data_IF_435347558193
#
_entry.id   IF_435347558193
#
_cell.length_a   1.000
_cell.length_b   1.000
_cell.length_c   1.000
_cell.angle_alpha   90.00
_cell.angle_beta   90.00
_cell.angle_gamma   90.00
#
_symmetry.space_group_name_H-M   'P 1'
#
loop_
_entity.id
_entity.type
_entity.pdbx_description
1 polymer ?
#
# COMPACT_ATOMS: atom_id res chain seq x y z
N UNK A 1 3.52 -10.23 -29.18
CA UNK A 1 4.16 -9.45 -28.30
C UNK A 1 4.30 -8.13 -28.87
N UNK A 2 4.28 -7.07 -28.01
CA UNK A 2 4.18 -5.89 -28.11
C UNK A 2 5.24 -5.28 -28.48
N UNK A 3 6.06 -5.00 -29.15
CA UNK A 3 7.79 -3.85 -29.42
C UNK A 3 7.04 -2.30 -29.31
N UNK A 4 8.17 -2.15 -28.62
CA UNK A 4 8.23 -0.51 -28.95
C UNK A 4 9.80 0.29 -29.11
N UNK A 5 9.31 1.18 -30.18
CA UNK A 5 10.41 1.68 -30.68
C UNK A 5 10.39 2.87 -29.87
N UNK A 6 12.28 3.33 -29.24
CA UNK A 6 12.38 4.36 -28.99
C UNK A 6 13.52 5.60 -29.57
N UNK A 7 13.39 6.38 -29.85
CA UNK A 7 14.47 7.37 -30.71
C UNK A 7 14.72 8.38 -29.59
N UNK A 8 16.29 8.35 -28.83
CA UNK A 8 16.62 9.26 -28.10
C UNK A 8 17.49 9.94 -28.71
N UNK A 9 17.87 10.88 -27.91
CA UNK A 9 18.81 12.07 -28.18
C UNK A 9 18.03 13.45 -28.39
N UNK A 10 16.92 13.45 -27.37
CA UNK A 10 15.98 14.77 -27.33
C UNK A 10 16.16 15.14 -26.38
N UNK A 11 16.24 16.58 -25.68
CA UNK A 11 16.05 17.21 -24.19
C UNK A 11 14.34 16.68 -23.86
N UNK A 12 13.79 16.32 -22.55
CA UNK A 12 12.49 16.35 -22.49
C UNK A 12 12.34 17.53 -21.52
N UNK A 13 11.40 18.28 -21.93
CA UNK A 13 11.15 19.26 -20.76
C UNK A 13 9.35 19.62 -21.01
N UNK A 14 8.77 19.69 -19.90
CA UNK A 14 7.04 19.91 -19.82
C UNK A 14 7.09 20.16 -18.63
N UNK A 15 5.52 20.09 -18.02
CA UNK A 15 5.00 20.16 -16.73
C UNK A 15 3.91 18.75 -16.99
N UNK A 16 4.25 18.07 -15.62
CA UNK A 16 3.42 17.03 -15.40
C UNK A 16 2.54 16.79 -14.11
N UNK A 17 1.48 16.60 -13.63
CA UNK A 17 0.62 16.17 -12.07
C UNK A 17 1.24 14.74 -11.98
N UNK A 18 1.50 13.79 -10.54
CA UNK A 18 1.87 13.04 -10.44
C UNK A 18 0.05 12.41 -10.10
N UNK A 19 -0.05 11.32 -10.07
CA UNK A 19 -1.52 10.70 -9.77
C UNK A 19 -0.95 10.15 -8.62
N UNK A 20 -2.33 9.61 -7.66
CA UNK A 20 -1.97 9.23 -6.47
C UNK A 20 -0.95 7.50 -6.13
N UNK A 21 -0.21 8.17 -5.04
CA UNK A 21 0.51 6.73 -4.73
C UNK A 21 -0.04 5.06 -4.90
N UNK A 22 0.52 4.39 -6.18
CA UNK A 22 0.41 3.13 -6.18
C UNK A 22 0.01 2.28 -4.88
N UNK A 23 1.40 2.65 -4.14
CA UNK A 23 2.03 1.59 -2.92
C UNK A 23 0.38 2.19 -1.87
N UNK A 24 0.55 3.26 -1.61
CA UNK A 24 -1.01 3.43 -0.62
C UNK A 24 -1.89 3.02 -1.03
N UNK A 25 -2.14 3.00 -2.39
CA UNK A 25 -3.55 2.51 -2.98
C UNK A 25 -4.04 1.44 -2.50
N UNK A 26 -3.10 0.36 -2.80
CA UNK A 26 -3.75 -1.27 -2.87
C UNK A 26 -3.84 -1.55 -1.20
N UNK A 27 -2.96 -0.54 -0.29
CA UNK A 27 -3.29 -1.34 1.38
C UNK A 27 -4.72 -0.61 1.88
N UNK A 28 -5.03 0.85 1.56
CA UNK A 28 -5.90 1.77 1.95
C UNK A 28 -7.16 0.91 1.08
N UNK A 29 -6.95 0.03 -0.32
CA UNK A 29 -8.12 -0.75 -0.72
C UNK A 29 -8.64 -1.75 -0.19
N UNK A 30 -7.41 -2.62 0.87
CA UNK A 30 -7.67 -3.16 1.44
C UNK A 30 -7.98 -3.23 2.98
N UNK A 31 -7.56 -2.06 3.29
CA UNK A 31 -8.11 -1.76 4.96
C UNK A 31 -9.14 -1.12 4.83
N UNK A 32 -10.04 -0.72 4.00
CA UNK A 32 -11.44 -0.70 3.82
C UNK A 32 -12.67 -2.33 3.61
N UNK A 33 -11.80 -3.08 4.17
CA UNK A 33 -12.13 -4.42 4.13
C UNK A 33 -12.76 -4.26 6.30
N UNK A 34 -12.04 -3.60 6.57
CA UNK A 34 -11.61 -3.23 8.20
C UNK A 34 -13.30 -2.66 8.79
N UNK A 35 -14.26 -2.11 7.95
CA UNK A 35 -15.34 -1.28 8.34
C UNK A 35 -16.81 -1.81 7.78
N UNK A 36 -17.37 -2.00 8.14
CA UNK A 36 -19.43 -2.09 7.27
C UNK A 36 -19.60 -0.80 6.62
N UNK A 37 -18.87 0.54 7.08
CA UNK A 37 -19.34 1.68 7.13
C UNK A 37 -18.61 2.04 5.31
N UNK A 38 -19.30 3.25 4.43
CA UNK A 38 -18.57 3.32 3.30
C UNK A 38 -16.86 4.09 3.51
N UNK A 39 -16.18 3.62 2.82
CA UNK A 39 -14.99 4.27 2.73
C UNK A 39 -14.78 5.03 1.52
N UNK A 40 -14.51 6.15 1.08
CA UNK A 40 -13.86 6.84 -0.13
C UNK A 40 -12.44 7.11 0.06
N UNK A 41 -11.90 6.84 -1.02
CA UNK A 41 -10.57 7.12 -1.46
C UNK A 41 -10.31 7.93 -3.02
N UNK A 42 -9.80 9.49 -3.08
CA UNK A 42 -9.78 10.11 -3.78
C UNK A 42 -8.45 10.02 -4.31
N UNK A 43 -7.98 10.95 -5.64
CA UNK A 43 -6.68 10.89 -5.91
C UNK A 43 -6.27 9.21 -6.27
N UNK A 44 -6.70 8.67 -6.86
CA UNK A 44 -6.80 7.00 -6.90
C UNK A 44 -6.01 6.94 -8.50
N UNK A 45 -5.07 6.01 -8.36
CA UNK A 45 -4.49 5.79 -9.59
C UNK A 45 -5.28 5.14 -10.64
N UNK A 46 -4.91 5.39 -11.59
CA UNK A 46 -6.11 4.77 -12.67
C UNK A 46 -5.14 3.88 -13.40
N UNK A 47 -4.70 2.50 -12.85
CA UNK A 47 -3.65 2.07 -13.04
C UNK A 47 -4.36 0.30 -13.15
N UNK A 48 -3.99 -0.66 -13.43
CA UNK A 48 -4.59 -1.76 -13.65
C UNK A 48 -4.24 -2.89 -11.97
N UNK A 49 -3.35 -2.45 -11.32
CA UNK A 49 -3.07 -3.08 -10.11
C UNK A 49 -4.61 -2.40 -9.38
N UNK A 50 -5.18 -1.30 -9.40
CA UNK A 50 -6.31 -1.18 -8.59
C UNK A 50 -7.18 -1.33 -9.00
N UNK A 51 -7.37 -1.66 -10.57
CA UNK A 51 -8.42 -2.64 -11.06
C UNK A 51 -8.62 -4.04 -10.32
N UNK A 52 -7.90 -4.84 -10.82
CA UNK A 52 -7.36 -6.25 -9.69
C UNK A 52 -8.19 -6.27 -8.52
N UNK A 53 -7.41 -5.42 -7.61
CA UNK A 53 -7.61 -5.18 -5.98
C UNK A 53 -8.84 -4.85 -5.89
N UNK A 54 -9.58 -3.86 -6.68
CA UNK A 54 -11.11 -4.10 -6.79
C UNK A 54 -11.79 -4.95 -6.91
N UNK A 55 -11.56 -5.88 -7.68
CA UNK A 55 -12.34 -6.84 -8.59
C UNK A 55 -11.88 -8.16 -6.91
N UNK A 56 -10.51 -7.68 -6.89
CA UNK A 56 -10.59 -9.33 -5.01
C UNK A 56 -11.48 -8.77 -4.03
N UNK A 57 -11.58 -7.22 -4.06
CA UNK A 57 -12.46 -6.82 -3.01
C UNK A 57 -14.20 -7.26 -3.42
N UNK A 58 -14.40 -7.00 -4.23
CA UNK A 58 -15.47 -7.71 -4.58
C UNK A 58 -16.15 -9.38 -4.63
N UNK A 59 -15.18 -10.21 -4.78
CA UNK A 59 -14.81 -11.35 -4.77
C UNK A 59 -15.60 -12.03 -3.40
N UNK A 60 -14.57 -10.79 -2.45
CA UNK A 60 -14.61 -11.27 -0.90
C UNK A 60 -16.06 -10.39 -0.40
N UNK A 61 -16.70 -10.07 -1.32
CA UNK A 61 -18.22 -9.34 -0.75
C UNK A 61 -18.07 -8.06 -0.53
N UNK A 62 -17.34 -6.67 -1.17
CA UNK A 62 -17.46 -5.45 -0.66
C UNK A 62 -17.96 -4.75 -2.33
N UNK A 63 -19.12 -3.74 -2.22
CA UNK A 63 -19.58 -3.44 -2.87
C UNK A 63 -18.24 -2.23 -3.38
N UNK A 64 -17.70 -2.13 -4.60
CA UNK A 64 -16.63 -1.38 -5.28
C UNK A 64 -17.07 -0.51 -6.27
N UNK A 65 -16.98 0.87 -6.01
CA UNK A 65 -17.44 1.81 -7.59
C UNK A 65 -16.34 2.80 -7.25
N UNK A 66 -16.22 3.64 -8.91
CA UNK A 66 -15.74 4.32 -9.34
C UNK A 66 -14.41 4.14 -9.64
N UNK A 67 -14.23 2.30 -10.29
CA UNK A 67 -13.09 2.41 -10.53
C UNK A 67 -12.72 2.52 -12.09
N UNK A 68 -11.23 3.08 -11.93
CA UNK A 68 -10.77 3.79 -13.40
C UNK A 68 -10.96 5.23 -13.27
N UNK A 69 -11.86 6.17 -12.33
CA UNK A 69 -11.97 7.11 -12.06
C UNK A 69 -10.99 7.74 -10.91
N UNK A 70 -10.39 9.13 -10.81
CA UNK A 70 -10.07 9.34 -9.03
C UNK A 70 -10.95 9.35 -8.01
N UNK A 71 -11.56 9.00 -7.87
CA UNK A 71 -12.40 8.58 -6.74
C UNK A 71 -12.76 6.98 -6.74
N UNK A 72 -12.34 6.70 -5.58
CA UNK A 72 -13.14 4.88 -5.50
C UNK A 72 -14.20 4.90 -4.50
N UNK A 73 -14.94 4.28 -4.37
CA UNK A 73 -15.98 4.15 -3.11
C UNK A 73 -16.00 2.42 -2.66
N UNK A 74 -15.44 2.24 -1.17
CA UNK A 74 -15.36 1.09 -1.11
C UNK A 74 -16.70 0.84 0.23
N UNK A 75 -17.40 -0.47 -0.13
CA UNK A 75 -18.45 -0.87 1.61
C UNK A 75 -18.53 -1.96 1.44
N UNK A 76 -18.04 -2.84 2.42
CA UNK A 76 -17.82 -4.26 2.76
C UNK A 76 -18.36 -4.22 3.96
N UNK A 77 -20.13 -4.16 3.97
CA UNK A 77 -20.75 -4.74 5.45
C UNK A 77 -20.58 -6.48 5.79
N UNK A 78 -20.45 -7.32 5.25
CA UNK A 78 -20.17 -8.23 5.42
C UNK A 78 -19.35 -9.30 4.75
N UNK A 79 -18.25 -9.35 4.87
CA UNK A 79 -17.08 -10.70 4.36
C UNK A 79 -18.04 -11.90 3.90
N UNK A 80 -18.17 -12.13 2.44
CA UNK A 80 -18.85 -13.65 2.24
C UNK A 80 -17.87 -14.38 1.54
N UNK A 81 -16.40 -14.72 1.70
CA UNK A 81 -15.80 -15.30 0.97
C UNK A 81 -14.46 -14.48 1.70
N UNK A 82 -13.76 -15.63 2.36
CA UNK A 82 -12.61 -15.56 3.50
C UNK A 82 -11.26 -16.22 2.03
N UNK A 83 -11.68 -16.28 1.51
CA UNK A 83 -10.84 -17.53 -0.53
C UNK A 83 -11.06 -16.49 -1.52
N UNK A 84 -10.49 -15.62 -1.85
CA UNK A 84 -10.39 -14.71 -3.20
C UNK A 84 -10.01 -16.03 -4.43
N UNK A 85 -10.73 -15.85 -5.55
CA UNK A 85 -10.16 -16.93 -6.45
C UNK A 85 -8.68 -16.51 -6.59
N UNK A 86 -7.85 -17.59 -7.00
CA UNK A 86 -6.17 -17.82 -7.19
C UNK A 86 -5.94 -17.46 -8.21
N UNK A 87 -6.95 -17.37 -9.25
CA UNK A 87 -6.53 -16.90 -10.43
C UNK A 87 -6.40 -15.37 -10.78
N UNK A 88 -6.93 -14.35 -9.93
CA UNK A 88 -6.74 -13.15 -9.52
C UNK A 88 -6.22 -12.58 -8.51
N UNK A 89 -5.95 -13.44 -7.21
CA UNK A 89 -4.42 -13.37 -6.58
C UNK A 89 -3.14 -13.92 -7.15
N UNK A 90 -3.26 -14.32 -8.07
CA UNK A 90 -1.89 -14.54 -9.37
C UNK A 90 -1.82 -13.60 -10.06
N UNK A 91 -2.63 -12.23 -10.04
CA UNK A 91 -2.71 -10.89 -10.97
C UNK A 91 -1.37 -9.98 -10.56
N UNK A 92 -1.62 -10.17 -8.75
CA UNK A 92 -1.48 -8.95 -8.27
C UNK A 92 -0.70 -9.52 -6.89
N UNK A 93 0.76 -8.61 -6.93
CA UNK A 93 1.07 -8.85 -5.60
C UNK A 93 0.83 -8.49 -4.08
N UNK A 94 0.25 -7.29 -4.53
CA UNK A 94 -0.15 -6.73 -3.57
C UNK A 94 -2.10 -7.64 -2.78
N UNK A 95 -2.13 -8.24 -3.36
CA UNK A 95 -3.14 -9.44 -3.09
C UNK A 95 -2.93 -9.49 -1.49
N UNK A 96 -1.78 -9.91 -1.28
CA UNK A 96 -0.78 -10.34 0.20
C UNK A 96 -1.45 -9.28 1.11
N UNK A 97 -1.66 -8.43 0.83
CA UNK A 97 -2.79 -7.73 2.10
C UNK A 97 -3.91 -7.77 2.62
N UNK A 98 -4.44 -8.55 1.91
CA UNK A 98 -6.25 -8.93 1.96
C UNK A 98 -6.10 -9.86 3.31
N UNK A 99 -4.69 -10.94 3.55
CA UNK A 99 -4.49 -11.79 4.39
C UNK A 99 -5.13 -10.64 6.13
N UNK A 100 -4.28 -9.98 6.28
CA UNK A 100 -4.84 -9.01 7.93
C UNK A 100 -6.37 -8.86 7.99
N UNK A 101 -7.05 -7.79 7.01
CA UNK A 101 -8.85 -7.62 6.69
C UNK A 101 -9.48 -8.87 7.18
N UNK A 102 -9.22 -9.98 6.26
CA UNK A 102 -9.91 -11.47 5.92
C UNK A 102 -9.42 -11.89 7.49
N UNK A 103 -8.24 -12.07 8.26
CA UNK A 103 -8.00 -12.88 9.74
C UNK A 103 -9.07 -11.95 10.55
N UNK A 104 -8.59 -10.69 10.85
CA UNK A 104 -9.11 -9.70 11.73
C UNK A 104 -10.91 -9.68 11.45
N UNK A 105 -11.66 -9.89 10.24
CA UNK A 105 -12.77 -10.17 9.91
C UNK A 105 -13.68 -10.98 10.31
N UNK A 106 -12.92 -12.23 9.88
CA UNK A 106 -13.41 -13.49 9.86
C UNK A 106 -13.13 -14.84 10.50
N UNK A 107 -11.71 -14.49 11.04
CA UNK A 107 -10.93 -15.72 11.86
C UNK A 107 -10.09 -16.80 10.55
N UNK A 108 -10.55 -16.14 9.89
CA UNK A 108 -9.68 -17.15 8.12
C UNK A 108 -9.21 -16.72 7.63
N UNK A 109 -8.26 -16.26 6.79
CA UNK A 109 -7.95 -16.39 5.24
C UNK A 109 -7.36 -17.49 4.53
N UNK A 110 -7.19 -17.42 3.32
CA UNK A 110 -6.90 -18.50 2.05
C UNK A 110 -6.49 -17.66 1.01
N UNK A 111 -5.42 -17.40 0.84
CA UNK A 111 -5.04 -16.93 -0.46
C UNK A 111 -3.91 -17.97 -1.60
N UNK A 112 -4.26 -17.98 -2.49
CA UNK A 112 -3.70 -18.63 -3.67
C UNK A 112 -2.28 -17.80 -3.50
N UNK A 113 -1.27 -18.60 -4.18
CA UNK A 113 0.00 -18.11 -4.35
C UNK A 113 -0.37 -16.59 -5.26
N UNK A 114 0.58 -15.72 -4.28
CA UNK A 114 0.61 -14.34 -5.25
C UNK A 114 1.47 -14.06 -6.37
N UNK A 115 0.71 -13.23 -7.23
CA UNK A 115 1.80 -12.50 -8.36
C UNK A 115 2.34 -11.63 -8.63
N UNK A 116 2.97 -11.24 -9.68
CA UNK A 116 3.95 -10.23 -10.02
C UNK A 116 5.19 -10.86 -10.60
N UNK A 117 6.17 -9.23 -10.15
CA UNK A 117 7.29 -9.73 -10.69
C UNK A 117 7.82 -10.61 -10.30
N UNK A 118 8.84 -11.49 -10.36
CA UNK A 118 9.61 -12.56 -10.00
C UNK A 118 9.34 -13.51 -8.66
N UNK A 119 7.96 -13.94 -9.11
CA UNK A 119 7.88 -14.60 -7.82
C UNK A 119 8.16 -15.51 -7.07
N UNK A 120 9.50 -16.34 -8.19
CA UNK A 120 10.46 -17.25 -6.96
C UNK A 120 11.05 -16.97 -5.71
N UNK A 121 11.66 -15.60 -5.53
CA UNK A 121 12.52 -15.12 -5.00
C UNK A 121 11.68 -14.11 -3.84
N UNK A 122 10.73 -13.31 -3.59
CA UNK A 122 9.70 -13.10 -2.77
C UNK A 122 9.04 -13.96 -1.82
N UNK A 123 9.74 -14.12 -0.81
CA UNK A 123 8.38 -14.90 -0.12
C UNK A 123 7.83 -14.25 1.02
N UNK A 124 6.61 -14.42 1.35
CA UNK A 124 5.30 -13.63 2.22
C UNK A 124 5.67 -13.67 3.74
N UNK A 125 6.91 -14.80 4.16
CA UNK A 125 7.54 -15.10 5.18
C UNK A 125 6.92 -13.85 6.41
N UNK A 126 7.60 -13.04 5.98
CA UNK A 126 7.54 -11.74 7.00
C UNK A 126 5.88 -11.47 7.30
N UNK A 127 5.05 -11.37 6.36
CA UNK A 127 3.68 -11.49 6.44
C UNK A 127 2.90 -12.37 7.27
N UNK A 128 3.35 -13.67 7.26
CA UNK A 128 2.96 -14.17 8.08
C UNK A 128 3.82 -14.87 9.64
N UNK A 129 4.75 -14.49 9.48
CA UNK A 129 5.22 -14.25 11.32
C UNK A 129 4.52 -13.40 11.75
N UNK A 130 4.16 -12.24 11.11
CA UNK A 130 3.71 -11.20 11.71
C UNK A 130 2.42 -11.64 12.05
N UNK A 131 1.33 -11.92 11.46
CA UNK A 131 0.45 -13.06 11.54
C UNK A 131 0.09 -14.07 12.70
N UNK A 132 1.56 -15.23 12.53
CA UNK A 132 1.31 -15.55 13.97
C UNK A 132 1.11 -15.48 14.91
N UNK A 133 2.42 -13.96 15.14
CA UNK A 133 3.08 -13.44 16.88
C UNK A 133 0.75 -12.64 17.08
N UNK A 134 0.21 -12.69 15.87
CA UNK A 134 -0.63 -11.96 16.73
C UNK A 134 -1.61 -13.07 17.00
N UNK A 135 -1.41 -14.42 16.73
CA UNK A 135 -2.12 -15.70 17.35
C UNK A 135 -2.50 -16.48 16.23
N UNK A 136 -1.99 -16.39 14.66
CA UNK A 136 -2.58 -16.75 13.48
C UNK A 136 -1.98 -18.63 13.85
N UNK A 137 -2.82 -19.51 12.91
CA UNK A 137 -1.74 -20.42 12.63
C UNK A 137 -2.05 -20.98 11.12
N UNK A 138 -0.84 -21.42 10.80
CA UNK A 138 -0.56 -21.85 9.61
C UNK A 138 -1.13 -23.30 9.47
N UNK A 139 -2.06 -22.99 8.11
CA UNK A 139 -3.26 -24.43 7.83
C UNK A 139 -1.88 -25.20 6.23
N UNK A 140 -2.42 -26.51 6.44
CA UNK A 140 -1.59 -27.15 5.11
C UNK A 140 -2.66 -26.28 3.98
N UNK A 141 -1.83 -26.01 3.11
CA UNK A 141 -2.78 -25.47 1.52
C UNK A 141 -1.26 -25.37 0.35
N UNK A 142 -1.52 -25.90 -0.71
CA UNK A 142 -1.03 -25.13 -1.62
C UNK A 142 -0.69 -23.87 -2.00
N UNK A 143 -1.44 -23.09 -0.94
CA UNK A 143 -0.95 -21.72 -1.08
C UNK A 143 -1.12 -20.66 0.26
N UNK A 144 -1.21 -20.04 0.79
CA UNK A 144 -1.24 -19.76 2.58
C UNK A 144 -2.55 -19.66 3.04
N UNK A 145 -2.79 -20.40 3.63
CA UNK A 145 -4.34 -20.85 4.94
C UNK A 145 -3.63 -20.87 6.06
N UNK A 146 -4.51 -19.33 7.04
CA UNK A 146 -4.66 -19.19 7.95
C UNK A 146 -5.38 -19.21 8.94
N UNK A 147 -5.47 -19.72 9.68
CA UNK A 147 -6.95 -19.12 10.74
C UNK A 147 -6.63 -18.61 12.37
N UNK A 148 -7.41 -18.18 13.17
CA UNK A 148 -7.20 -17.40 14.31
C UNK A 148 -8.41 -18.45 15.30
N UNK A 149 -8.73 -19.67 15.49
CA UNK A 149 -9.36 -20.38 16.52
C UNK A 149 -9.70 -19.56 17.67
N UNK A 150 -9.03 -18.90 18.60
CA UNK A 150 -8.58 -18.39 19.87
C UNK A 150 -8.89 -17.18 19.66
N UNK A 151 -8.99 -16.45 18.43
CA UNK A 151 -8.95 -15.03 18.08
C UNK A 151 -7.66 -14.50 17.75
N UNK A 152 -7.34 -13.24 17.59
CA UNK A 152 -6.59 -12.26 17.19
C UNK A 152 -6.29 -11.56 18.35
N UNK A 153 -4.90 -11.54 19.43
CA UNK A 153 -4.40 -11.21 20.19
C UNK A 153 -3.15 -9.95 19.83
N UNK A 154 -3.57 -8.94 20.86
CA UNK A 154 -2.35 -7.48 20.75
C UNK A 154 -0.81 -8.38 21.01
N UNK A 155 -0.04 -8.14 20.67
CA UNK A 155 1.56 -8.30 21.07
C UNK A 155 2.58 -7.49 20.84
N UNK A 156 3.84 -7.80 21.44
CA UNK A 156 4.40 -7.18 20.84
C UNK A 156 5.55 -8.09 20.16
N UNK A 157 6.05 -7.43 19.07
CA UNK A 157 6.93 -9.02 17.94
C UNK A 157 8.21 -7.87 16.85
N UNK A 158 8.89 -8.29 16.60
CA UNK A 158 9.65 -7.71 15.40
C UNK A 158 9.59 -8.41 14.41
N UNK A 159 9.50 -8.01 12.94
CA UNK A 159 9.57 -8.32 11.72
C UNK A 159 11.43 -8.48 11.31
N UNK A 160 11.14 -9.25 10.67
CA UNK A 160 12.55 -10.02 10.15
C UNK A 160 13.36 -8.87 8.92
N UNK A 161 12.52 -8.48 8.54
CA UNK A 161 13.20 -7.53 7.53
C UNK A 161 12.07 -6.31 7.54
N UNK A 162 12.51 -5.16 7.29
CA UNK A 162 11.53 -4.08 7.19
C UNK A 162 10.78 -3.82 5.50
N UNK A 163 10.33 -4.48 5.62
CA UNK A 163 9.23 -5.13 4.45
C UNK A 163 7.72 -4.46 4.77
N UNK A 164 7.26 -3.34 3.63
CA UNK A 164 6.66 -2.61 3.34
C UNK A 164 5.35 -3.25 3.71
N UNK A 165 4.99 -4.44 2.50
CA UNK A 165 3.97 -5.03 2.45
C UNK A 165 3.58 -5.90 3.72
N UNK A 166 4.88 -6.68 4.53
CA UNK A 166 5.01 -7.19 6.20
C UNK A 166 4.29 -6.12 7.09
N UNK A 167 5.01 -4.70 6.93
CA UNK A 167 4.03 -3.72 7.93
C UNK A 167 2.98 -3.37 7.71
N UNK A 168 2.38 -3.24 6.58
CA UNK A 168 0.67 -3.26 6.13
C UNK A 168 -0.23 -3.96 6.71
N UNK A 169 0.21 -5.10 6.45
CA UNK A 169 -0.60 -6.49 6.75
C UNK A 169 -0.21 -7.04 8.58
N UNK A 170 0.62 -6.21 9.15
CA UNK A 170 0.33 -6.20 10.86
C UNK A 170 -0.52 -5.30 10.61
N UNK A 171 -0.28 -3.89 10.67
CA UNK A 171 -1.21 -2.53 10.79
C UNK A 171 -2.36 -3.14 10.70
N UNK A 172 -2.78 -3.36 9.38
CA UNK A 172 -4.69 -3.87 8.62
C UNK A 172 -4.87 -4.92 9.99
N UNK A 173 -3.88 -6.36 10.34
CA UNK A 173 -4.15 -7.04 11.41
C UNK A 173 -4.63 -6.69 12.48
N UNK A 174 -4.05 -5.62 12.94
CA UNK A 174 -3.72 -4.73 14.25
C UNK A 174 -4.72 -4.34 14.80
N UNK A 175 -5.49 -3.71 13.71
CA UNK A 175 -6.38 -2.37 13.74
C UNK A 175 -7.75 -2.88 14.77
N UNK A 176 -8.19 -4.12 14.23
CA UNK A 176 -9.34 -4.66 14.83
C UNK A 176 -8.96 -5.51 15.95
N UNK A 177 -7.73 -5.51 16.73
CA UNK A 177 -7.64 -6.54 17.93
C UNK A 177 -7.45 -5.41 19.41
N UNK A 178 -8.36 -6.13 19.87
CA UNK A 178 -8.48 -4.83 21.14
C UNK A 178 -7.22 -4.99 22.31
N UNK A 179 -6.42 -4.00 22.64
CA UNK A 179 -5.26 -4.06 23.25
C UNK A 179 -4.29 -3.03 22.42
N UNK A 180 -2.94 -3.08 22.69
CA UNK A 180 -1.58 -2.59 22.05
C UNK A 180 -0.86 -3.56 21.09
N UNK A 181 -0.75 -2.84 19.71
CA UNK A 181 -0.28 -4.19 19.50
C UNK A 181 1.31 -3.24 18.85
N UNK A 182 2.37 -3.72 19.46
CA UNK A 182 3.99 -2.99 19.14
C UNK A 182 4.57 -4.31 17.78
N UNK A 183 4.41 -3.11 17.20
CA UNK A 183 5.34 -3.87 15.25
C UNK A 183 7.16 -2.94 15.54
N UNK A 184 7.78 -3.92 15.79
CA UNK A 184 9.16 -3.36 15.60
C UNK A 184 9.97 -3.91 14.62
N UNK A 185 10.84 -2.60 14.07
CA UNK A 185 11.74 -2.91 12.70
C UNK A 185 10.59 -3.16 11.44
N UNK A 186 9.72 -1.78 11.51
CA UNK A 186 8.43 -1.34 10.83
C UNK A 186 9.10 -0.70 9.30
N UNK A 187 8.76 -0.88 8.51
CA UNK A 187 8.82 0.09 7.38
C UNK A 187 8.84 1.13 7.39
N UNK A 188 9.33 2.64 6.60
CA UNK A 188 8.95 4.01 7.40
C UNK A 188 8.41 4.57 6.30
N UNK A 189 8.14 3.85 4.72
CA UNK A 189 7.94 4.83 3.81
C UNK A 189 6.84 5.58 3.71
N UNK A 190 6.97 6.90 3.26
CA UNK A 190 5.90 7.60 3.00
C UNK A 190 4.32 6.94 3.17
N UNK A 191 4.16 5.90 2.01
CA UNK A 191 3.19 5.08 1.62
C UNK A 191 2.36 4.37 3.31
N UNK A 192 3.64 3.86 3.72
CA UNK A 192 2.89 3.10 4.81
C UNK A 192 2.63 4.13 5.75
N UNK A 193 3.29 5.43 6.43
CA UNK A 193 2.73 6.67 7.13
C UNK A 193 1.22 6.93 6.70
N UNK A 194 0.82 6.85 5.00
CA UNK A 194 -0.36 7.39 4.99
C UNK A 194 -1.17 5.73 5.12
N UNK A 195 -1.05 4.48 5.14
CA UNK A 195 -2.34 3.39 5.68
C UNK A 195 -2.13 3.82 7.25
N UNK A 196 -1.29 4.33 8.25
CA UNK A 196 -1.36 4.88 9.31
C UNK A 196 -2.11 6.26 9.67
N UNK A 197 -2.41 6.84 8.72
CA UNK A 197 -2.82 8.11 8.43
C UNK A 197 -4.59 7.74 8.08
N UNK A 198 -4.82 6.85 7.65
CA UNK A 198 -5.96 6.20 7.11
C UNK A 198 -6.37 5.33 8.24
N UNK A 199 -5.94 4.56 8.53
CA UNK A 199 -6.36 3.70 9.86
C UNK A 199 -6.82 4.99 10.93
N UNK A 200 -5.94 5.61 11.68
CA UNK A 200 -6.24 7.38 12.10
C UNK A 200 -7.82 7.53 12.01
N UNK A 201 -7.90 7.98 10.88
CA UNK A 201 -9.37 8.32 10.28
C UNK A 201 -10.22 7.57 10.47
N UNK A 202 -10.16 6.51 10.49
CA UNK A 202 -10.96 5.45 10.78
C UNK A 202 -11.18 5.15 12.24
N UNK A 203 -10.51 5.48 12.97
CA UNK A 203 -10.71 5.59 14.31
C UNK A 203 -9.88 4.46 15.16
N UNK A 204 -8.52 4.15 14.81
CA UNK A 204 -7.50 3.10 15.39
C UNK A 204 -6.48 4.75 15.85
N UNK A 205 -6.05 4.38 16.98
CA UNK A 205 -5.11 4.91 17.83
C UNK A 205 -3.27 4.53 16.83
N UNK A 206 -2.77 5.42 15.70
CA UNK A 206 -1.41 4.70 15.81
C UNK A 206 -0.82 5.65 15.82
N UNK A 207 0.78 5.48 16.75
CA UNK A 207 1.76 5.71 16.97
C UNK A 207 2.84 5.50 16.94
N UNK A 208 4.06 5.99 16.05
CA UNK A 208 5.58 5.90 15.76
C UNK A 208 5.44 6.20 14.34
N UNK A 209 4.05 6.68 13.60
CA UNK A 209 4.31 6.46 12.08
C UNK A 209 5.57 7.53 11.42
N UNK A 210 5.83 6.40 10.30
CA UNK A 210 7.43 6.86 10.04
C UNK A 210 8.27 7.07 10.67
N UNK A 211 8.29 5.92 11.75
CA UNK A 211 9.78 5.33 12.79
C UNK A 211 9.69 3.54 12.99
N UNK A 212 10.91 3.18 12.90
CA UNK A 212 10.87 1.73 13.20
C UNK A 212 10.24 0.77 13.78
N UNK A 213 9.55 1.60 14.74
CA UNK A 213 8.51 0.92 15.52
C UNK A 213 6.95 2.07 15.96
N UNK A 214 5.89 0.98 15.55
CA UNK A 214 4.90 1.52 15.51
C UNK A 214 4.17 0.90 16.75
N UNK A 215 2.98 1.25 16.97
CA UNK A 215 1.91 0.94 18.44
C UNK A 215 0.75 1.25 18.13
N UNK A 216 -0.17 -0.01 18.13
CA UNK A 216 -1.18 0.10 17.27
C UNK A 216 -2.43 -0.14 18.39
N UNK A 217 -3.54 0.80 18.76
CA UNK A 217 -4.50 0.82 19.50
C UNK A 217 -5.93 0.05 18.71
N UNK A 218 -6.05 -0.88 18.59
CA UNK A 218 -6.92 -1.57 17.71
C UNK A 218 -8.61 -1.33 18.98
N UNK A 219 -9.31 -1.45 17.52
CA UNK A 219 -10.99 -1.26 17.94
C UNK A 219 -11.64 -2.49 17.30
N UNK A 220 -12.81 -3.03 17.84
CA UNK A 220 -13.27 -3.55 17.03
C UNK A 220 -14.34 -3.23 16.10
N UNK A 221 -14.74 -1.99 16.40
CA UNK A 221 -15.77 -1.03 15.43
C UNK A 221 -15.07 0.02 14.84
N UNK A 222 -14.53 -0.04 13.61
CA UNK A 222 -13.86 1.39 12.52
C UNK A 222 -14.98 1.68 11.88
N UNK A 223 -14.99 3.00 11.86
CA UNK A 223 -16.18 4.18 11.07
C UNK A 223 -15.13 3.98 9.56
N UNK A 224 -16.20 4.53 8.64
CA UNK A 224 -15.64 4.26 7.20
C UNK A 224 -15.27 5.91 7.06
N UNK A 225 -14.54 6.37 6.61
CA UNK A 225 -13.06 7.27 5.85
C UNK A 225 -13.43 8.11 4.62
N UNK A 226 -13.25 9.04 4.49
CA UNK A 226 -12.75 9.56 3.38
C UNK A 226 -11.16 9.89 3.39
N UNK A 227 -10.07 9.83 2.18
CA UNK A 227 -9.06 9.76 2.46
C UNK A 227 -8.58 10.20 1.15
N UNK A 228 -7.87 11.49 1.27
CA UNK A 228 -6.81 11.58 -0.55
C UNK A 228 -6.35 11.14 -0.47
N UNK A 229 -5.55 10.20 -1.08
CA UNK A 229 -4.26 9.77 -1.49
C UNK A 229 -2.69 11.01 -1.92
N UNK A 230 -2.20 10.87 -1.07
CA UNK A 230 -0.61 11.64 -1.57
C UNK A 230 -0.19 11.20 -3.26
N UNK A 231 0.52 12.32 -4.07
CA UNK A 231 0.80 12.04 -4.86
C UNK A 231 2.51 10.66 -4.91
N UNK A 232 2.82 10.44 -6.07
CA UNK A 232 2.78 9.22 -6.22
C UNK A 232 4.93 9.70 -6.03
N UNK A 233 5.38 9.64 -5.07
CA UNK A 233 6.66 10.04 -5.02
C UNK A 233 7.64 9.69 -6.07
N UNK A 234 7.44 8.31 -6.05
CA UNK A 234 8.26 7.14 -6.79
C UNK A 234 8.03 7.74 -8.23
N UNK A 235 6.94 8.00 -8.88
CA UNK A 235 6.66 8.42 -10.07
C UNK A 235 7.04 9.39 -10.45
N UNK A 236 7.41 10.88 -9.65
CA UNK A 236 8.03 11.77 -9.80
C UNK A 236 9.48 11.85 -9.50
N UNK A 237 10.18 10.83 -8.79
CA UNK A 237 11.24 10.68 -8.54
C UNK A 237 11.90 9.78 -10.32
N UNK A 238 11.24 8.87 -10.57
CA UNK A 238 11.39 8.45 -12.50
C UNK A 238 11.36 10.20 -12.92
N UNK A 239 10.55 10.74 -13.31
CA UNK A 239 10.56 11.60 -14.56
C UNK A 239 12.14 12.70 -13.84
N UNK A 240 12.10 12.75 -12.48
CA UNK A 240 13.36 13.50 -12.12
C UNK A 240 14.69 13.19 -13.26
N UNK A 241 14.47 11.04 -13.18
CA UNK A 241 16.13 10.69 -13.66
C UNK A 241 15.47 11.32 -14.89
N UNK A 242 14.34 11.20 -15.45
CA UNK A 242 13.89 11.23 -17.33
C UNK A 242 14.66 12.85 -17.53
N UNK A 243 14.21 13.78 -16.57
CA UNK A 243 14.76 15.15 -17.01
C UNK A 243 16.50 15.15 -16.92
N UNK A 244 16.94 14.30 -16.07
CA UNK A 244 18.59 14.37 -15.63
C UNK A 244 19.06 13.64 -16.85
N UNK A 245 18.64 12.73 -17.08
CA UNK A 245 19.37 11.63 -18.02
C UNK A 245 19.50 12.23 -19.73
N UNK A 246 18.01 12.87 -20.33
CA UNK A 246 18.11 13.95 -21.55
C UNK A 246 18.26 14.85 -21.42
N UNK A 247 18.69 15.35 -20.05
CA UNK A 247 19.48 17.10 -20.24
C UNK A 247 18.30 17.72 -20.67
N UNK A 248 16.95 17.52 -20.36
CA UNK A 248 15.73 18.24 -19.98
C UNK A 248 15.41 19.02 -19.04
N UNK A 249 14.74 19.68 -18.57
CA UNK A 249 13.92 19.83 -17.93
C UNK A 249 12.18 19.88 -17.74
N UNK A 250 12.30 19.45 -16.25
CA UNK A 250 10.66 18.98 -16.05
C UNK A 250 10.25 19.53 -14.58
N UNK A 251 8.63 20.10 -14.68
CA UNK A 251 8.36 20.08 -13.43
C UNK A 251 7.13 19.35 -13.28
N UNK A 252 7.54 18.69 -11.97
CA UNK A 252 6.70 18.02 -11.39
C UNK A 252 5.95 17.79 -10.29
N UNK A 253 4.41 18.02 -10.46
CA UNK A 253 3.45 18.84 -9.75
C UNK A 253 3.03 17.46 -8.58
N UNK A 254 2.15 17.80 -7.33
CA UNK A 254 1.17 16.73 -7.19
C UNK A 254 1.99 15.61 -5.70
N UNK A 255 3.49 15.45 -6.60
CA UNK A 255 4.32 15.33 -5.19
C UNK A 255 4.52 15.81 -3.80
N UNK A 256 4.53 15.35 -2.27
CA UNK A 256 4.83 16.51 -1.27
C UNK A 256 6.38 16.19 -1.35
N UNK A 257 6.90 17.28 -0.82
CA UNK A 257 8.08 17.75 -1.31
C UNK A 257 9.02 17.12 -0.24
N UNK A 258 8.43 16.57 1.17
CA UNK A 258 8.84 16.05 2.19
C UNK A 258 9.06 14.52 2.03
N UNK A 259 8.53 14.00 1.06
CA UNK A 259 8.47 12.27 0.78
C UNK A 259 9.30 12.27 -0.66
N UNK A 260 9.94 13.09 -1.32
CA UNK A 260 10.56 13.22 -2.70
C UNK A 260 11.86 13.63 -2.14
N UNK A 261 12.47 14.47 -0.45
CA UNK A 261 13.34 14.47 -0.45
C UNK A 261 14.72 13.72 -0.84
N UNK A 262 14.45 12.50 0.11
CA UNK A 262 16.01 11.56 -0.40
C UNK A 262 16.20 11.67 -1.54
N UNK A 263 15.45 11.67 -2.94
CA UNK A 263 15.88 11.59 -3.95
C UNK A 263 16.64 12.65 -4.79
N UNK A 264 16.10 13.81 -4.25
CA UNK A 264 16.00 15.29 -4.60
C UNK A 264 17.83 15.15 -3.74
N UNK A 265 18.11 14.80 -2.34
CA UNK A 265 19.40 14.59 -1.84
C UNK A 265 20.53 13.49 -2.92
N UNK A 266 19.85 13.00 -3.44
CA UNK A 266 20.91 11.83 -4.04
C UNK A 266 21.25 12.03 -5.63
N UNK A 267 19.81 12.94 -6.36
CA UNK A 267 20.50 13.37 -7.34
C UNK A 267 20.84 14.61 -7.29
N UNK A 268 21.30 15.26 -6.23
CA UNK A 268 21.96 16.62 -5.94
C UNK A 268 23.17 15.93 -5.67
N UNK A 269 23.51 14.96 -4.97
CA UNK A 269 25.01 14.61 -5.29
C UNK A 269 25.57 14.16 -6.68
N UNK A 270 24.58 13.77 -7.39
CA UNK A 270 25.11 13.42 -9.36
C UNK A 270 25.02 14.53 -9.65
N UNK A 271 24.71 15.84 -8.80
CA UNK A 271 25.28 16.92 -10.20
C UNK A 271 23.97 17.53 -10.99
N UNK A 272 23.09 16.86 -10.57
CA UNK A 272 21.59 17.36 -10.85
C UNK A 272 21.01 17.96 -10.09
N UNK A 273 20.67 19.84 -10.49
CA UNK A 273 20.40 20.25 -9.92
C UNK A 273 18.50 20.01 -9.63
N UNK A 274 18.19 20.17 -8.73
CA UNK A 274 16.35 19.96 -7.94
C UNK A 274 16.30 21.30 -7.47
N UNK A 275 15.18 21.22 -7.36
CA UNK A 275 14.22 22.63 -6.82
C UNK A 275 12.77 21.98 -6.20
N UNK A 276 12.70 22.64 -4.96
CA UNK A 276 11.59 22.46 -4.41
C UNK A 276 10.73 23.47 -4.05
N UNK A 277 9.34 23.97 -4.56
CA UNK A 277 8.93 24.68 -4.14
C UNK A 277 6.94 25.07 -4.30
N UNK A 278 6.71 25.15 -3.34
CA UNK A 278 4.82 25.00 -3.35
C UNK A 278 4.43 23.91 -3.62
N UNK A 279 5.18 22.76 -3.93
CA UNK A 279 4.23 21.19 -3.97
C UNK A 279 4.90 20.90 -5.38
N UNK A 280 5.67 21.67 -6.33
CA UNK A 280 6.51 20.96 -7.43
C UNK A 280 7.94 20.39 -7.08
N UNK A 281 8.32 19.37 -7.70
CA UNK A 281 9.77 19.04 -7.83
C UNK A 281 10.43 19.38 -9.44
N UNK A 282 10.95 21.12 -9.70
CA UNK A 282 11.39 21.13 -10.87
C UNK A 282 13.22 20.63 -10.97
N UNK A 283 13.40 20.58 -12.11
CA UNK A 283 14.95 19.75 -12.14
C UNK A 283 15.09 20.43 -13.79
N UNK A 284 16.36 20.81 -13.78
CA UNK A 284 17.33 21.98 -14.46
C UNK A 284 17.93 21.42 -14.97
N UNK A 285 18.74 22.03 -15.98
CA UNK A 285 19.40 21.20 -17.10
C UNK A 285 21.05 21.36 -16.03
N UNK A 286 21.76 20.56 -15.72
CA UNK A 286 22.90 20.46 -15.49
C UNK A 286 24.07 20.96 -16.34
#
# INVERSE_FOLDING_TARGET
MSSLLIEGGRPLSGRLNVEGNKNAALPLLAACLLTSEECVLENMPRIGDVAVMANLLREVGAEVDGVGTTTVRVRCRTITSSEPPAALVGKLRGSVLLLGPLLARTGRAILGMPGGDFPARRTIGTHVDALVALGARVLPSNGHALDTPDGMKAASFYLDEASVTGTETALLAAALIDGVTEIRHAATEPHVVEVCTFLQRMGVEVQGAGSSTLRVHGRKNLKGATHRLNGDYIEAGSWAVVAAVTGGEIEVRGARAEDVEGIAFVLKRMSVECTFEDGFLGIQKS
#
